data_IF_398091024032
#
_entry.id   IF_398091024032
#
_cell.length_a   1.000
_cell.length_b   1.000
_cell.length_c   1.000
_cell.angle_alpha   90.00
_cell.angle_beta   90.00
_cell.angle_gamma   90.00
#
_symmetry.space_group_name_H-M   'P 1'
#
loop_
_entity.id
_entity.type
_entity.pdbx_description
1 polymer ?
#
# COMPACT_ATOMS: atom_id res chain seq x y z
N UNK A 1 -7.59 1.78 -29.26
CA UNK A 1 -6.60 2.33 -29.66
C UNK A 1 -5.04 2.11 -29.10
N UNK A 2 -4.43 2.33 -30.03
CA UNK A 2 -2.75 2.04 -29.92
C UNK A 2 -2.48 3.16 -29.29
N UNK A 3 -1.72 3.59 -28.26
CA UNK A 3 -0.93 4.27 -27.85
C UNK A 3 0.22 4.62 -28.55
N UNK A 4 0.73 5.53 -29.06
CA UNK A 4 2.40 5.14 -29.66
C UNK A 4 2.68 6.60 -30.00
N UNK A 5 4.27 6.64 -29.02
CA UNK A 5 5.15 8.31 -29.01
C UNK A 5 5.05 8.61 -30.45
N UNK A 6 5.12 9.63 -30.53
CA UNK A 6 5.02 10.58 -32.21
C UNK A 6 6.09 10.94 -32.42
N UNK A 7 7.02 10.13 -32.43
CA UNK A 7 8.58 10.10 -33.11
C UNK A 7 8.80 9.48 -34.44
N UNK A 8 8.86 10.66 -35.05
CA UNK A 8 8.65 10.43 -36.70
C UNK A 8 10.00 10.15 -37.19
N UNK A 9 11.34 10.32 -36.25
CA UNK A 9 12.69 9.63 -37.05
C UNK A 9 12.90 8.52 -37.34
N UNK A 10 13.42 8.13 -38.75
CA UNK A 10 13.70 6.96 -39.03
C UNK A 10 14.75 5.42 -37.96
N UNK A 11 13.71 4.58 -37.79
CA UNK A 11 13.75 3.53 -37.25
C UNK A 11 13.16 3.63 -35.67
N UNK A 12 11.87 4.95 -35.71
CA UNK A 12 11.42 4.94 -33.83
C UNK A 12 10.16 3.67 -34.40
N UNK A 13 9.61 3.74 -33.76
CA UNK A 13 8.16 2.74 -32.93
C UNK A 13 7.54 3.57 -33.89
N UNK A 14 7.21 4.10 -34.55
CA UNK A 14 5.79 5.09 -35.21
C UNK A 14 6.44 4.85 -36.55
N UNK A 15 7.71 5.13 -36.98
CA UNK A 15 8.05 4.88 -37.87
C UNK A 15 8.09 3.17 -38.26
N UNK A 16 8.49 2.70 -37.84
CA UNK A 16 8.70 1.12 -38.28
C UNK A 16 6.97 0.69 -38.31
N UNK A 17 6.09 1.48 -37.25
CA UNK A 17 4.40 1.08 -37.26
C UNK A 17 3.70 1.29 -38.41
N UNK A 18 4.06 2.12 -38.65
CA UNK A 18 3.57 3.04 -40.43
C UNK A 18 4.31 2.43 -41.87
N UNK A 19 5.56 2.10 -41.33
CA UNK A 19 6.19 1.10 -42.26
C UNK A 19 5.92 -0.09 -42.62
N UNK A 20 5.18 -0.93 -41.43
CA UNK A 20 4.87 -2.47 -41.55
C UNK A 20 3.24 -2.30 -41.77
N UNK A 21 2.73 -1.24 -41.29
CA UNK A 21 1.07 -1.22 -41.34
C UNK A 21 0.43 0.14 -42.32
N UNK A 22 0.38 0.61 -43.48
CA UNK A 22 0.06 1.27 -44.02
C UNK A 22 -0.77 2.08 -44.19
N UNK A 23 -1.84 1.74 -43.75
CA UNK A 23 -2.99 1.98 -43.56
C UNK A 23 -3.47 2.09 -42.01
N UNK A 24 -2.69 1.80 -41.28
CA UNK A 24 -2.91 2.41 -39.92
C UNK A 24 -3.27 3.93 -39.80
N UNK A 25 -4.23 4.07 -39.27
CA UNK A 25 -4.26 5.82 -39.13
C UNK A 25 -4.26 6.41 -37.86
N UNK A 26 -3.89 7.76 -37.88
CA UNK A 26 -3.85 8.57 -36.70
C UNK A 26 -5.01 9.46 -36.44
N UNK A 27 -6.12 8.30 -35.60
CA UNK A 27 -7.50 8.38 -35.04
C UNK A 27 -7.11 10.29 -34.14
N UNK A 28 -6.23 10.44 -33.42
CA UNK A 28 -6.07 11.06 -32.51
C UNK A 28 -4.22 11.59 -32.31
N UNK A 29 -4.07 12.50 -32.88
CA UNK A 29 -2.71 13.57 -32.60
C UNK A 29 -2.67 14.05 -31.25
N UNK A 30 -2.35 14.13 -30.33
CA UNK A 30 -1.98 14.82 -29.01
C UNK A 30 -0.76 16.12 -29.18
N UNK A 31 0.25 15.62 -30.23
CA UNK A 31 1.68 16.27 -30.08
C UNK A 31 1.16 17.76 -30.12
N UNK A 32 1.77 18.56 -29.34
CA UNK A 32 1.59 20.01 -29.20
C UNK A 32 -0.05 20.69 -28.68
N UNK A 33 -0.59 19.77 -28.66
CA UNK A 33 -2.62 19.82 -28.39
C UNK A 33 -2.07 21.22 -27.28
N UNK A 34 -1.93 20.29 -26.40
CA UNK A 34 -1.80 21.15 -24.75
C UNK A 34 -0.54 22.64 -24.57
N UNK A 35 -1.13 23.64 -24.49
CA UNK A 35 0.20 24.78 -24.75
C UNK A 35 0.25 25.32 -23.04
N UNK A 36 -0.46 24.77 -21.86
CA UNK A 36 -0.38 25.67 -20.76
C UNK A 36 -1.57 27.20 -20.59
N UNK A 37 -2.15 27.22 -21.89
CA UNK A 37 -2.43 28.84 -22.29
C UNK A 37 -4.16 28.86 -22.74
N UNK A 38 -4.96 29.86 -22.41
CA UNK A 38 -6.15 29.65 -22.96
C UNK A 38 -7.46 28.95 -22.66
N UNK A 39 -7.88 28.09 -23.32
CA UNK A 39 -8.82 27.05 -22.93
C UNK A 39 -7.68 25.23 -23.28
N UNK A 40 -7.97 24.72 -22.22
CA UNK A 40 -7.97 23.13 -22.62
C UNK A 40 -8.59 22.72 -24.34
N UNK A 41 -7.87 21.79 -24.79
CA UNK A 41 -8.33 22.14 -25.98
C UNK A 41 -9.77 21.15 -26.02
N UNK A 42 -10.83 20.93 -26.86
CA UNK A 42 -11.99 20.05 -26.61
C UNK A 42 -12.94 20.08 -25.43
N UNK A 43 -12.93 21.31 -24.73
CA UNK A 43 -13.33 21.35 -23.57
C UNK A 43 -13.58 22.55 -22.76
N UNK A 44 -14.57 23.41 -22.05
CA UNK A 44 -14.71 24.75 -21.51
C UNK A 44 -13.91 24.84 -20.62
N UNK A 45 -12.88 24.42 -20.00
CA UNK A 45 -12.14 24.30 -18.69
C UNK A 45 -10.75 25.53 -19.42
N UNK A 46 -10.85 26.35 -18.80
CA UNK A 46 -9.46 27.26 -18.76
C UNK A 46 -7.99 26.27 -18.22
N UNK A 47 -7.20 26.59 -18.72
CA UNK A 47 -5.87 26.01 -18.87
C UNK A 47 -5.26 26.46 -17.82
N UNK A 48 -4.70 25.27 -16.91
CA UNK A 48 -4.12 24.73 -15.72
C UNK A 48 -2.76 26.21 -15.66
N UNK A 49 -2.19 26.82 -16.12
CA UNK A 49 -1.03 27.44 -16.52
C UNK A 49 0.07 25.84 -16.99
N UNK A 50 -0.35 24.87 -16.97
CA UNK A 50 0.58 23.36 -17.03
C UNK A 50 0.00 22.83 -18.02
N UNK A 51 0.97 22.34 -19.15
CA UNK A 51 0.80 21.29 -20.64
C UNK A 51 0.20 20.04 -19.89
N UNK A 52 1.14 19.40 -18.97
CA UNK A 52 0.73 18.65 -18.01
C UNK A 52 -0.31 18.00 -17.58
N UNK A 53 -0.60 18.86 -16.43
CA UNK A 53 -2.28 19.46 -16.24
C UNK A 53 -3.19 19.52 -17.05
N UNK A 54 -2.97 20.09 -17.90
CA UNK A 54 -4.15 20.53 -18.79
C UNK A 54 -4.03 18.91 -20.16
N UNK A 55 -3.58 18.69 -19.93
CA UNK A 55 -3.76 17.31 -20.63
C UNK A 55 -4.12 15.84 -19.76
N UNK A 56 -3.78 16.11 -18.29
CA UNK A 56 -4.79 15.22 -17.23
C UNK A 56 -6.13 15.51 -17.53
N UNK A 57 -6.27 16.85 -17.43
CA UNK A 57 -7.75 17.39 -16.99
C UNK A 57 -8.79 17.35 -18.73
N UNK A 58 -7.75 17.52 -19.67
CA UNK A 58 -8.46 16.81 -21.08
C UNK A 58 -8.75 15.25 -20.70
N UNK A 59 -7.84 14.52 -20.11
CA UNK A 59 -8.36 12.85 -20.61
C UNK A 59 -9.44 12.30 -19.18
N UNK A 60 -9.61 13.10 -18.16
CA UNK A 60 -11.25 13.03 -17.28
C UNK A 60 -11.76 13.68 -18.53
N UNK A 61 -12.24 14.41 -18.69
CA UNK A 61 -13.62 15.13 -18.97
C UNK A 61 -13.96 13.87 -20.78
N UNK A 62 -12.53 13.83 -21.50
CA UNK A 62 -12.80 13.11 -22.60
C UNK A 62 -12.79 11.22 -22.35
N UNK A 63 -12.41 11.17 -21.23
CA UNK A 63 -12.47 9.44 -21.29
C UNK A 63 -13.06 9.40 -19.50
N UNK A 64 -12.73 9.80 -18.60
CA UNK A 64 -13.21 9.27 -17.23
C UNK A 64 -14.32 9.66 -17.33
N UNK A 65 -14.90 11.11 -17.42
CA UNK A 65 -16.31 11.20 -17.43
C UNK A 65 -17.13 10.65 -18.33
N UNK A 66 -17.04 10.35 -19.49
CA UNK A 66 -17.45 9.67 -20.32
C UNK A 66 -17.87 8.22 -20.19
N UNK A 67 -17.16 7.25 -19.68
CA UNK A 67 -16.64 5.80 -19.18
C UNK A 67 -16.05 5.16 -20.41
N UNK A 68 -15.35 5.49 -20.99
CA UNK A 68 -13.87 5.05 -21.88
C UNK A 68 -12.98 4.53 -20.98
N UNK A 69 -12.51 5.30 -20.31
CA UNK A 69 -11.39 4.85 -18.91
C UNK A 69 -12.53 4.46 -17.40
N UNK A 70 -12.24 3.22 -16.82
CA UNK A 70 -12.38 2.82 -15.87
C UNK A 70 -12.39 3.44 -14.70
N UNK A 71 -13.20 3.89 -13.60
CA UNK A 71 -13.61 4.83 -12.50
C UNK A 71 -13.13 4.25 -11.81
N UNK A 72 -12.92 2.44 -10.93
CA UNK A 72 -12.48 2.04 -9.94
C UNK A 72 -10.94 1.40 -10.29
N UNK A 73 -10.26 1.73 -10.60
CA UNK A 73 -8.91 1.69 -10.99
C UNK A 73 -8.24 2.80 -11.81
N UNK A 74 -7.24 3.11 -10.61
CA UNK A 74 -5.91 4.11 -11.03
C UNK A 74 -4.44 3.60 -10.71
N UNK A 75 -3.81 4.00 -11.70
CA UNK A 75 -2.68 3.76 -11.72
C UNK A 75 -1.32 4.93 -11.70
N UNK A 76 -0.49 4.90 -10.63
CA UNK A 76 0.38 5.81 -10.18
C UNK A 76 1.94 5.51 -10.60
N UNK A 77 2.00 5.58 -11.82
CA UNK A 77 3.16 5.14 -12.63
C UNK A 77 4.47 6.16 -13.29
N UNK A 78 5.13 5.93 -12.77
CA UNK A 78 6.05 7.07 -13.69
C UNK A 78 6.18 7.07 -15.22
N UNK A 79 6.04 8.38 -16.01
CA UNK A 79 6.05 8.80 -17.23
C UNK A 79 6.68 8.50 -17.66
N UNK A 80 6.89 8.84 -19.09
CA UNK A 80 7.95 7.97 -20.34
C UNK A 80 9.20 8.80 -20.49
N UNK A 81 9.12 10.41 -19.38
CA UNK A 81 10.43 11.22 -20.07
C UNK A 81 11.13 11.06 -19.37
N UNK A 82 12.75 11.46 -20.70
CA UNK A 82 14.15 11.21 -20.18
C UNK A 82 14.41 11.87 -18.66
N UNK A 83 14.22 10.82 -17.56
CA UNK A 83 14.59 11.64 -16.41
C UNK A 83 16.16 11.90 -15.49
N UNK A 84 16.90 11.45 -16.46
CA UNK A 84 18.02 12.03 -16.88
C UNK A 84 18.54 13.53 -16.71
N UNK A 85 17.95 14.31 -17.79
CA UNK A 85 17.60 15.60 -17.28
C UNK A 85 17.21 16.04 -16.02
N UNK A 86 16.84 15.49 -15.37
CA UNK A 86 15.71 15.61 -14.13
C UNK A 86 16.63 15.58 -12.81
N UNK A 87 16.93 14.66 -12.79
CA UNK A 87 18.22 14.06 -12.35
C UNK A 87 19.50 13.29 -12.92
N UNK A 88 20.47 13.47 -13.04
CA UNK A 88 21.60 12.95 -13.96
C UNK A 88 22.32 11.76 -13.30
N UNK A 89 21.77 11.65 -12.02
CA UNK A 89 21.29 9.95 -11.43
C UNK A 89 20.68 9.35 -11.05
N UNK A 90 19.17 9.56 -11.97
CA UNK A 90 17.98 8.93 -12.25
C UNK A 90 18.34 7.48 -12.72
N UNK A 91 17.45 6.53 -12.61
CA UNK A 91 17.88 4.91 -13.31
C UNK A 91 18.08 5.40 -14.67
N UNK A 92 18.76 4.57 -15.04
CA UNK A 92 19.03 5.07 -16.43
C UNK A 92 17.62 3.90 -16.65
N UNK A 93 17.15 4.01 -18.63
CA UNK A 93 16.10 3.37 -19.08
C UNK A 93 16.68 1.93 -19.13
N UNK A 94 17.13 1.37 -18.34
CA UNK A 94 17.88 -0.31 -17.79
C UNK A 94 17.13 -0.35 -16.68
N UNK A 95 16.49 -0.08 -15.54
CA UNK A 95 15.59 -0.37 -14.30
C UNK A 95 14.35 -0.15 -14.41
N UNK A 96 13.71 -0.74 -15.90
CA UNK A 96 12.31 -0.63 -16.01
C UNK A 96 11.37 -1.82 -14.76
N UNK A 97 12.09 -2.62 -14.01
CA UNK A 97 11.21 -3.03 -12.90
C UNK A 97 11.05 -1.78 -12.26
N UNK A 98 12.08 -0.82 -11.45
CA UNK A 98 12.05 -0.10 -10.38
C UNK A 98 10.97 1.19 -11.16
N UNK A 99 10.57 1.18 -12.39
CA UNK A 99 9.66 2.24 -13.05
C UNK A 99 8.49 1.72 -12.89
N UNK A 100 7.82 0.70 -12.69
CA UNK A 100 6.90 -0.02 -12.49
C UNK A 100 6.20 0.04 -14.04
N UNK A 101 7.27 0.03 -14.88
CA UNK A 101 6.62 -0.57 -16.33
C UNK A 101 5.30 -1.50 -16.11
N UNK A 102 6.46 -2.81 -15.80
CA UNK A 102 6.10 -3.96 -16.15
C UNK A 102 4.48 -3.91 -15.61
N UNK A 103 3.90 -2.71 -14.69
CA UNK A 103 2.58 -3.36 -14.33
C UNK A 103 1.44 -2.80 -14.94
N UNK A 104 1.80 -2.26 -16.51
CA UNK A 104 1.03 -1.60 -16.78
C UNK A 104 -0.01 -2.73 -17.75
N UNK A 105 0.32 -3.84 -17.86
CA UNK A 105 -0.90 -4.82 -18.40
C UNK A 105 -1.92 -5.27 -17.71
N UNK A 106 -1.42 -4.78 -16.42
CA UNK A 106 -2.70 -5.23 -15.36
C UNK A 106 -3.66 -4.08 -15.79
N UNK A 107 -3.24 -2.86 -15.04
CA UNK A 107 -4.09 -1.67 -15.25
C UNK A 107 -4.27 -1.71 -16.92
N UNK A 108 -4.08 -1.52 -17.49
CA UNK A 108 -4.51 -1.61 -18.90
C UNK A 108 -5.88 -2.07 -19.05
N UNK A 109 -5.52 -3.87 -18.60
CA UNK A 109 -6.78 -4.47 -18.41
C UNK A 109 -7.64 -4.29 -18.17
N UNK A 110 -7.68 -3.64 -16.92
CA UNK A 110 -8.60 -2.69 -15.79
C UNK A 110 -8.77 -1.35 -16.70
N UNK A 111 -8.66 -0.84 -18.04
CA UNK A 111 -9.08 0.41 -18.15
C UNK A 111 -8.50 1.71 -17.57
N UNK A 112 -7.45 1.45 -15.94
CA UNK A 112 -7.24 2.70 -15.34
C UNK A 112 -6.74 3.65 -15.75
N UNK A 113 -7.11 4.57 -15.27
CA UNK A 113 -6.52 5.89 -14.83
C UNK A 113 -5.00 6.16 -14.90
N UNK A 114 -4.05 6.42 -15.90
CA UNK A 114 -2.87 6.14 -15.03
C UNK A 114 -2.66 7.96 -15.21
N UNK A 115 -1.96 8.05 -14.06
CA UNK A 115 -1.09 9.43 -13.39
C UNK A 115 0.13 8.87 -12.99
N UNK A 116 1.18 10.39 -12.99
CA UNK A 116 2.37 10.79 -12.80
C UNK A 116 2.18 12.15 -12.12
N UNK A 117 1.38 12.33 -11.04
CA UNK A 117 1.34 13.97 -10.44
C UNK A 117 1.95 14.10 -8.99
N UNK A 118 2.66 15.22 -8.83
CA UNK A 118 3.10 15.42 -7.22
C UNK A 118 1.74 15.73 -6.02
N UNK A 119 2.05 14.62 -5.12
CA UNK A 119 0.50 15.53 -4.59
C UNK A 119 0.52 16.40 -3.67
N UNK A 120 1.31 17.57 -3.62
CA UNK A 120 2.01 18.62 -2.66
C UNK A 120 0.96 20.25 -3.83
N UNK A 121 0.60 20.89 -2.75
CA UNK A 121 -0.16 21.72 -3.46
C UNK A 121 0.33 22.87 -3.01
N UNK A 122 1.19 22.81 -2.24
CA UNK A 122 2.30 24.00 -2.43
C UNK A 122 3.75 24.01 -2.23
N UNK A 123 4.43 23.50 -3.10
CA UNK A 123 4.95 23.33 -4.15
C UNK A 123 4.82 23.26 -5.93
N UNK A 124 6.13 23.49 -6.44
CA UNK A 124 5.47 23.36 -7.84
C UNK A 124 6.29 21.96 -8.41
N UNK A 125 5.79 20.89 -9.73
CA UNK A 125 6.75 19.63 -9.27
C UNK A 125 7.49 19.80 -9.74
N UNK A 126 8.60 18.64 -9.66
CA UNK A 126 10.01 18.95 -9.70
C UNK A 126 10.35 18.31 -11.09
N UNK A 127 9.62 18.05 -12.08
CA UNK A 127 9.40 17.57 -13.51
C UNK A 127 8.88 18.66 -14.56
N UNK A 128 8.31 19.34 -13.85
CA UNK A 128 8.07 20.79 -14.63
C UNK A 128 7.65 22.21 -13.02
N UNK A 129 8.55 22.62 -13.11
CA UNK A 129 8.89 23.24 -11.99
C UNK A 129 8.68 24.58 -12.39
N UNK A 130 8.43 24.76 -13.93
CA UNK A 130 7.71 26.33 -14.02
C UNK A 130 6.13 26.55 -14.41
N UNK A 131 5.71 24.99 -13.71
CA UNK A 131 4.41 25.57 -13.61
C UNK A 131 3.89 26.02 -12.07
N UNK A 132 2.41 26.81 -12.27
CA UNK A 132 1.75 27.26 -11.16
C UNK A 132 1.87 26.33 -10.00
N UNK A 133 2.41 27.13 -8.57
CA UNK A 133 2.23 26.05 -7.43
C UNK A 133 1.08 25.65 -7.07
N UNK A 134 1.59 24.17 -6.95
CA UNK A 134 0.18 23.08 -6.53
C UNK A 134 -0.66 22.63 -7.89
N UNK A 135 -0.02 22.88 -9.29
CA UNK A 135 -1.04 22.70 -9.88
C UNK A 135 -1.03 20.81 -10.19
N UNK A 136 0.00 20.15 -10.40
CA UNK A 136 -0.11 19.00 -10.23
C UNK A 136 -1.45 18.36 -8.92
N UNK A 137 -0.89 18.98 -7.61
CA UNK A 137 -1.79 18.28 -6.48
C UNK A 137 -3.20 18.40 -6.49
N UNK A 138 -3.63 19.74 -7.31
CA UNK A 138 -5.08 20.14 -7.49
C UNK A 138 -5.63 19.39 -8.37
N UNK A 139 -5.03 19.10 -9.55
CA UNK A 139 -5.33 17.92 -10.61
C UNK A 139 -5.08 16.86 -10.36
N UNK A 140 -4.81 16.05 -9.42
CA UNK A 140 -4.68 14.53 -8.60
C UNK A 140 -5.90 14.96 -7.90
N UNK A 141 -6.38 15.89 -7.26
CA UNK A 141 -7.28 16.15 -6.66
C UNK A 141 -9.08 16.06 -7.36
N UNK A 142 -8.73 16.56 -8.69
CA UNK A 142 -9.57 16.16 -9.54
C UNK A 142 -9.79 14.99 -10.14
N UNK A 143 -8.52 13.98 -10.49
CA UNK A 143 -8.52 13.21 -10.57
C UNK A 143 -9.58 11.84 -9.96
N UNK A 144 -9.32 12.12 -8.29
CA UNK A 144 -10.04 11.61 -7.29
C UNK A 144 -11.07 12.24 -6.87
N UNK A 145 -11.75 13.21 -7.10
CA UNK A 145 -12.94 12.89 -6.82
C UNK A 145 -13.90 13.15 -8.05
N UNK A 146 -13.07 12.93 -9.51
CA UNK A 146 -14.03 12.54 -10.42
C UNK A 146 -14.06 11.39 -10.83
N UNK A 147 -13.29 10.56 -10.07
CA UNK A 147 -13.62 9.15 -10.29
C UNK A 147 -14.52 8.45 -9.57
N UNK A 148 -14.70 9.71 -7.82
CA UNK A 148 -15.69 9.07 -6.99
C UNK A 148 -16.89 9.53 -7.78
N UNK A 149 -16.94 10.61 -8.43
CA UNK A 149 -18.56 11.39 -8.82
C UNK A 149 -18.95 10.40 -9.83
N UNK A 150 -17.98 9.76 -10.52
CA UNK A 150 -18.56 8.80 -11.90
C UNK A 150 -18.89 7.47 -11.50
N UNK A 151 -18.72 7.22 -10.09
CA UNK A 151 -19.35 5.78 -9.59
C UNK A 151 -19.99 6.11 -8.43
N UNK A 152 -20.96 7.56 -8.23
CA UNK A 152 -21.90 7.96 -7.17
C UNK A 152 -21.68 7.60 -5.94
N UNK A 153 -19.82 7.79 -5.61
CA UNK A 153 -19.55 7.61 -4.51
C UNK A 153 -19.64 6.02 -3.28
N UNK A 154 -19.57 4.96 -4.20
CA UNK A 154 -20.58 3.57 -4.11
C UNK A 154 -19.69 2.77 -4.01
N UNK A 155 -18.44 2.80 -4.65
CA UNK A 155 -17.27 1.68 -4.35
C UNK A 155 -16.20 2.22 -3.71
N UNK A 156 -14.89 1.20 -3.36
CA UNK A 156 -14.17 1.55 -3.06
C UNK A 156 -12.93 1.57 -4.68
N UNK A 157 -12.18 2.17 -4.59
CA UNK A 157 -11.30 2.80 -5.51
C UNK A 157 -9.99 2.03 -5.25
N UNK A 158 -9.46 1.35 -6.28
CA UNK A 158 -8.13 0.74 -5.92
C UNK A 158 -7.19 1.47 -6.74
N UNK A 159 -5.84 2.25 -6.13
CA UNK A 159 -4.91 2.70 -6.78
C UNK A 159 -3.49 1.90 -6.85
N UNK A 160 -3.21 1.88 -8.05
CA UNK A 160 -1.70 1.02 -8.12
C UNK A 160 -0.89 1.78 -8.10
N UNK A 161 0.52 1.40 -7.45
CA UNK A 161 1.92 2.17 -7.21
C UNK A 161 1.71 3.25 -6.12
N UNK A 162 3.05 3.88 -6.27
CA UNK A 162 3.45 4.86 -5.40
C UNK A 162 4.03 6.27 -5.05
N UNK A 163 3.83 7.03 -4.34
CA UNK A 163 5.16 8.36 -5.11
C UNK A 163 6.73 8.01 -4.99
N UNK A 164 6.87 8.03 -6.28
CA UNK A 164 7.95 7.76 -6.97
C UNK A 164 9.16 8.68 -6.16
N UNK A 165 9.45 8.35 -4.42
CA UNK A 165 10.29 9.19 -3.69
C UNK A 165 11.54 9.20 -3.82
N UNK A 166 11.97 8.43 -4.42
CA UNK A 166 13.44 8.14 -4.85
C UNK A 166 13.80 8.50 -6.41
N UNK A 167 12.85 9.10 -6.94
CA UNK A 167 13.44 9.77 -8.30
C UNK A 167 12.78 11.44 -8.54
N UNK A 168 11.33 11.29 -8.13
CA UNK A 168 10.78 13.01 -7.76
C UNK A 168 9.89 13.12 -6.59
N UNK A 169 9.59 14.20 -6.58
CA UNK A 169 8.52 14.82 -5.55
C UNK A 169 8.98 14.52 -4.20
N UNK A 170 10.12 14.78 -4.00
CA UNK A 170 10.90 14.44 -2.65
C UNK A 170 12.05 14.96 -2.33
N UNK A 171 12.79 15.42 -1.96
CA UNK A 171 13.88 15.77 -1.28
C UNK A 171 14.65 14.70 -1.14
N UNK A 172 14.45 13.54 -1.54
CA UNK A 172 15.79 12.15 -1.36
C UNK A 172 16.93 12.50 -2.51
N UNK A 173 17.69 12.25 -2.24
CA UNK A 173 19.26 12.58 -2.79
C UNK A 173 19.71 10.97 -3.12
N UNK A 174 19.38 10.56 -4.37
CA UNK A 174 20.11 9.13 -4.75
C UNK A 174 21.60 9.73 -4.89
N UNK A 175 22.43 10.70 -5.15
CA UNK A 175 23.95 10.55 -4.78
C UNK A 175 23.89 11.98 -4.10
N UNK A 176 25.16 12.74 -4.16
CA UNK A 176 25.14 14.43 -2.98
C UNK A 176 24.98 14.96 -4.25
N UNK A 177 24.88 14.78 -5.25
CA UNK A 177 25.13 15.33 -6.76
C UNK A 177 23.87 15.50 -7.21
N UNK A 178 22.62 14.79 -6.69
CA UNK A 178 21.44 15.09 -7.06
C UNK A 178 20.48 16.30 -6.45
N UNK A 179 20.46 17.34 -7.42
CA UNK A 179 19.39 18.31 -6.68
C UNK A 179 18.21 18.44 -6.23
N UNK A 180 18.51 18.58 -5.07
CA UNK A 180 16.94 18.73 -4.18
C UNK A 180 16.10 19.69 -4.80
N UNK A 181 14.84 19.24 -5.54
CA UNK A 181 13.92 20.34 -6.26
C UNK A 181 12.71 20.21 -5.46
N UNK A 182 12.36 20.36 -3.86
CA UNK A 182 11.22 20.51 -3.43
C UNK A 182 11.63 20.32 -1.71
N UNK A 183 10.75 20.30 -0.56
CA UNK A 183 11.16 20.75 0.69
C UNK A 183 10.85 19.22 1.31
N UNK A 184 10.09 18.71 0.86
CA UNK A 184 9.26 17.36 1.38
C UNK A 184 10.34 16.09 1.64
N UNK A 185 9.69 15.83 2.48
CA UNK A 185 10.74 14.12 2.74
C UNK A 185 9.88 13.10 2.07
N UNK A 186 10.88 11.61 1.55
CA UNK A 186 10.33 10.74 1.79
C UNK A 186 8.94 10.19 1.92
N UNK A 187 9.00 9.82 3.27
CA UNK A 187 8.20 9.13 4.58
C UNK A 187 6.77 10.33 4.67
N UNK A 188 6.83 11.87 4.76
CA UNK A 188 6.43 12.55 4.77
C UNK A 188 5.74 12.54 3.50
N UNK A 189 5.48 12.40 2.08
CA UNK A 189 5.29 12.47 1.17
C UNK A 189 4.37 11.26 0.73
N UNK A 190 4.80 9.51 1.29
CA UNK A 190 4.10 8.73 1.29
C UNK A 190 3.05 9.15 2.03
N UNK A 191 3.17 9.50 3.22
CA UNK A 191 1.77 9.42 4.92
C UNK A 191 0.79 10.71 3.72
N UNK A 192 1.29 11.53 3.03
CA UNK A 192 0.28 12.37 2.63
C UNK A 192 -0.18 11.87 1.25
N UNK A 193 0.04 11.01 0.43
CA UNK A 193 -0.56 10.89 -0.59
C UNK A 193 -1.34 9.53 -0.01
N UNK A 194 -0.87 8.45 0.91
CA UNK A 194 -2.29 7.90 1.72
C UNK A 194 -3.07 8.36 2.16
N UNK A 195 -2.90 9.69 3.00
CA UNK A 195 -3.90 10.40 3.75
C UNK A 195 -4.62 11.13 2.20
N UNK A 196 -4.25 11.18 1.20
CA UNK A 196 -5.17 11.69 0.21
C UNK A 196 -6.38 10.85 -0.67
N UNK A 197 -5.65 9.24 -0.66
CA UNK A 197 -6.25 8.61 -1.04
C UNK A 197 -7.53 7.93 -0.29
N UNK A 198 -6.94 7.84 1.08
CA UNK A 198 -8.29 7.65 2.10
C UNK A 198 -9.00 9.02 1.55
N UNK A 199 -8.70 9.78 1.74
CA UNK A 199 -10.14 10.95 1.56
C UNK A 199 -11.30 11.01 0.28
N UNK A 200 -10.24 9.84 -0.81
CA UNK A 200 -11.00 9.62 -1.20
C UNK A 200 -11.62 8.39 -2.00
N UNK A 201 -11.91 7.60 -0.78
CA UNK A 201 -12.53 6.48 -0.91
C UNK A 201 -11.42 5.28 -1.46
N UNK A 202 -10.02 5.33 -1.48
CA UNK A 202 -9.04 5.03 -2.37
C UNK A 202 -8.59 4.03 -1.49
N UNK A 203 -8.19 2.89 -1.43
CA UNK A 203 -7.37 2.15 -1.18
C UNK A 203 -5.44 2.00 -1.97
N UNK A 204 -4.72 2.03 -1.76
CA UNK A 204 -3.62 1.86 -2.37
C UNK A 204 -2.99 0.28 -2.27
N UNK A 205 -2.52 0.02 -3.59
CA UNK A 205 -1.91 -1.19 -4.29
C UNK A 205 -0.23 -0.85 -3.99
N UNK A 206 0.63 -0.41 -3.10
CA UNK A 206 1.28 -0.20 -2.50
C UNK A 206 2.91 -0.05 -3.67
N UNK A 207 3.16 -0.62 -4.68
CA UNK A 207 4.54 -1.15 -5.43
C UNK A 207 5.28 0.18 -5.14
N UNK A 208 5.82 0.10 -4.19
CA UNK A 208 6.81 0.51 -3.48
C UNK A 208 8.37 0.38 -4.17
N UNK A 209 9.65 1.43 -4.17
CA UNK A 209 10.89 1.28 -4.75
C UNK A 209 11.29 0.47 -4.18
N UNK A 210 12.19 -0.70 -4.80
CA UNK A 210 13.17 -1.94 -4.55
C UNK A 210 12.53 -3.10 -5.45
N UNK A 211 11.34 -3.54 -5.81
CA UNK A 211 10.20 -4.82 -5.74
C UNK A 211 9.09 -4.22 -6.31
N UNK A 212 9.03 -3.27 -7.26
CA UNK A 212 7.74 -2.16 -8.00
C UNK A 212 7.18 -2.94 -8.86
N UNK A 213 8.07 -3.97 -9.83
CA UNK A 213 7.62 -4.03 -11.24
C UNK A 213 7.04 -5.56 -11.10
N UNK A 214 5.96 -5.94 -11.44
CA UNK A 214 5.15 -7.29 -11.55
C UNK A 214 4.56 -6.95 -12.90
N UNK A 215 5.12 -8.42 -13.59
CA UNK A 215 4.65 -8.48 -15.52
C UNK A 215 3.33 -9.49 -14.99
N UNK A 216 2.84 -9.97 -16.05
CA UNK A 216 1.80 -11.19 -16.66
C UNK A 216 0.86 -10.88 -15.43
N UNK A 217 0.25 -9.86 -14.72
CA UNK A 217 -0.64 -9.56 -13.60
C UNK A 217 -2.12 -9.81 -14.23
N UNK A 218 -1.87 -8.69 -15.77
CA UNK A 218 -3.30 -9.41 -15.92
C UNK A 218 -3.62 -10.61 -16.77
N UNK A 219 -2.70 -11.49 -16.56
CA UNK A 219 -2.75 -12.90 -16.91
C UNK A 219 -3.40 -13.95 -15.75
N UNK A 220 -2.62 -13.59 -14.32
CA UNK A 220 -2.65 -13.90 -13.31
C UNK A 220 -4.10 -13.68 -12.65
N UNK A 221 -4.24 -12.33 -12.92
CA UNK A 221 -5.59 -12.07 -12.39
C UNK A 221 -6.54 -12.92 -13.06
N UNK A 222 -6.93 -14.08 -13.90
CA UNK A 222 -7.95 -15.22 -13.86
C UNK A 222 -7.55 -16.36 -13.57
N UNK A 223 -6.79 -16.70 -12.62
CA UNK A 223 -6.47 -17.33 -11.81
C UNK A 223 -8.26 -17.73 -10.30
N UNK A 224 -8.31 -18.95 -10.62
CA UNK A 224 -9.74 -18.81 -9.92
C UNK A 224 -9.07 -19.23 -8.53
N UNK A 225 -9.93 -18.05 -7.53
CA UNK A 225 -9.85 -17.76 -6.23
C UNK A 225 -11.28 -18.93 -6.16
N UNK A 226 -10.96 -19.73 -4.74
CA UNK A 226 -12.35 -20.04 -4.17
C UNK A 226 -13.51 -19.00 -3.90
N UNK A 227 -14.80 -19.20 -3.01
CA UNK A 227 -15.78 -18.36 -3.05
C UNK A 227 -15.65 -18.18 -1.15
N UNK A 228 -14.78 -18.70 -0.38
CA UNK A 228 -14.26 -19.31 0.84
C UNK A 228 -13.40 -20.22 1.25
N UNK A 229 -12.47 -19.65 2.02
CA UNK A 229 -10.90 -20.44 2.16
C UNK A 229 -11.19 -20.39 3.78
N UNK A 230 -10.71 -21.33 4.26
CA UNK A 230 -10.71 -21.45 6.12
C UNK A 230 -9.36 -21.25 6.37
N UNK A 231 -9.28 -20.76 7.58
CA UNK A 231 -7.74 -20.12 8.32
C UNK A 231 -8.11 -21.53 9.08
N UNK A 232 -7.01 -21.75 9.88
CA UNK A 232 -6.64 -22.35 11.59
C UNK A 232 -8.00 -22.17 12.43
N UNK A 233 -8.82 -23.49 13.19
CA UNK A 233 -9.76 -22.95 13.94
C UNK A 233 -8.60 -22.04 15.31
N UNK A 234 -9.72 -20.88 15.93
CA UNK A 234 -9.37 -20.05 17.30
C UNK A 234 -8.57 -21.23 18.15
N UNK A 235 -7.53 -20.84 18.71
CA UNK A 235 -6.94 -21.33 20.08
C UNK A 235 -8.17 -21.35 21.23
N UNK A 236 -7.91 -22.14 21.98
CA UNK A 236 -8.72 -22.19 23.38
C UNK A 236 -8.21 -21.05 24.11
N UNK A 237 -8.84 -20.47 25.03
CA UNK A 237 -8.60 -19.10 25.63
C UNK A 237 -7.95 -19.46 26.41
N UNK A 238 -6.56 -18.78 26.66
CA UNK A 238 -5.47 -18.59 27.81
C UNK A 238 -5.74 -18.15 29.10
N UNK A 239 -5.56 -18.56 29.71
CA UNK A 239 -5.71 -18.21 31.29
C UNK A 239 -3.99 -17.17 31.48
N UNK A 240 -4.61 -16.44 31.99
CA UNK A 240 -3.28 -14.98 32.28
C UNK A 240 -2.48 -15.50 33.87
N UNK A 241 -1.63 -15.79 32.96
CA UNK A 241 -0.15 -15.89 33.94
C UNK A 241 0.45 -14.20 34.39
N UNK A 242 0.51 -14.11 35.71
CA UNK A 242 1.26 -12.57 35.59
C UNK A 242 2.28 -12.56 36.32
N UNK A 243 3.14 -13.90 35.59
CA UNK A 243 4.49 -14.16 35.70
C UNK A 243 4.96 -13.96 34.06
N UNK A 244 4.36 -14.15 33.40
CA UNK A 244 4.43 -14.82 31.92
C UNK A 244 4.34 -13.83 30.86
N UNK A 245 5.10 -13.28 30.23
CA UNK A 245 5.72 -12.34 29.02
C UNK A 245 4.76 -12.83 27.68
N UNK A 246 3.86 -12.12 27.35
CA UNK A 246 3.51 -12.51 26.33
C UNK A 246 3.58 -12.20 24.82
N UNK A 247 3.95 -12.52 24.05
CA UNK A 247 4.97 -11.69 22.92
C UNK A 247 3.59 -12.61 21.47
N UNK A 248 3.91 -11.35 20.59
CA UNK A 248 3.37 -11.93 18.80
C UNK A 248 4.20 -11.38 17.83
N UNK A 249 4.63 -11.94 17.12
CA UNK A 249 5.19 -11.08 15.57
C UNK A 249 4.32 -11.37 14.61
N UNK A 250 4.05 -9.98 13.80
CA UNK A 250 3.50 -9.40 13.23
C UNK A 250 4.84 -9.36 12.17
N UNK A 251 4.66 -10.01 11.40
CA UNK A 251 4.76 -9.99 9.79
C UNK A 251 4.53 -9.23 8.81
N UNK A 252 5.08 -8.27 8.13
CA UNK A 252 4.15 -7.09 7.61
C UNK A 252 5.30 -6.52 6.22
N UNK A 253 4.88 -5.23 5.78
CA UNK A 253 5.10 -4.79 4.55
C UNK A 253 4.95 -6.07 3.33
N UNK A 254 3.90 -6.24 3.33
CA UNK A 254 3.10 -6.81 2.40
C UNK A 254 1.88 -6.57 2.26
N UNK A 255 1.81 -5.05 1.72
CA UNK A 255 0.60 -3.88 0.92
C UNK A 255 0.63 -3.83 -0.22
N UNK A 256 1.62 -4.39 -0.77
CA UNK A 256 2.02 -4.46 -2.39
C UNK A 256 1.78 -6.33 -3.38
N UNK A 257 1.46 -5.97 -4.04
CA UNK A 257 1.41 -7.20 -4.81
C UNK A 257 2.27 -7.54 -5.94
N UNK A 258 3.16 -6.54 -6.25
CA UNK A 258 4.17 -6.98 -6.15
C UNK A 258 5.40 -7.56 -5.15
N UNK A 259 5.21 -6.96 -4.26
CA UNK A 259 6.05 -7.75 -3.00
C UNK A 259 5.79 -8.70 -3.30
N UNK A 260 4.40 -8.92 -2.49
CA UNK A 260 3.93 -10.64 -2.29
C UNK A 260 4.20 -11.45 -3.63
N UNK A 261 4.30 -10.93 -4.91
CA UNK A 261 4.47 -12.44 -6.02
C UNK A 261 6.41 -12.30 -5.79
N UNK A 262 7.34 -11.39 -5.75
CA UNK A 262 8.67 -11.30 -5.51
C UNK A 262 9.37 -11.84 -4.53
N UNK A 263 9.41 -11.68 -3.31
CA UNK A 263 9.66 -11.32 -2.36
C UNK A 263 8.84 -12.41 -1.15
N UNK A 264 8.29 -12.11 -0.93
CA UNK A 264 7.17 -13.12 -0.01
C UNK A 264 6.95 -14.74 -0.83
N UNK A 265 7.36 -15.08 -1.30
CA UNK A 265 7.30 -16.68 -1.99
C UNK A 265 8.47 -16.91 -0.74
N UNK A 266 9.87 -16.93 -0.94
CA UNK A 266 10.69 -16.72 -0.50
C UNK A 266 10.79 -16.96 1.44
N UNK A 267 10.04 -16.37 1.70
CA UNK A 267 9.62 -16.22 2.95
C UNK A 267 9.05 -17.10 3.72
N UNK A 268 7.78 -17.02 2.89
CA UNK A 268 6.82 -18.30 2.91
C UNK A 268 6.99 -19.69 2.86
N UNK A 269 8.41 -19.59 2.13
CA UNK A 269 9.09 -21.44 2.01
C UNK A 269 10.42 -21.52 2.85
N UNK A 270 10.25 -20.56 3.73
CA UNK A 270 11.16 -20.58 4.85
C UNK A 270 11.06 -21.93 5.84
N UNK A 271 12.54 -22.45 5.71
CA UNK A 271 11.94 -23.86 6.51
C UNK A 271 11.69 -24.26 7.67
N UNK A 272 12.19 -23.29 8.40
CA UNK A 272 11.23 -22.84 9.83
C UNK A 272 9.90 -21.84 9.86
N UNK A 273 9.68 -21.87 9.16
CA UNK A 273 7.81 -22.00 9.40
C UNK A 273 7.04 -22.55 9.44
N UNK A 274 6.20 -22.56 10.40
CA UNK A 274 5.34 -23.02 11.62
C UNK A 274 5.98 -23.56 13.05
N UNK A 275 7.37 -23.07 12.93
CA UNK A 275 7.94 -23.53 14.44
C UNK A 275 7.41 -22.48 15.23
N UNK A 276 6.81 -21.28 15.09
CA UNK A 276 6.09 -20.16 15.98
C UNK A 276 5.06 -19.53 15.60
N UNK A 277 3.78 -19.51 16.24
CA UNK A 277 2.68 -18.33 15.98
C UNK A 277 3.32 -17.38 15.48
N UNK A 278 2.86 -17.28 13.82
CA UNK A 278 3.02 -15.77 13.27
C UNK A 278 1.66 -15.62 13.06
N UNK A 279 1.73 -13.63 12.85
CA UNK A 279 0.56 -13.43 12.18
C UNK A 279 1.68 -12.25 10.81
N UNK A 280 0.66 -12.72 9.61
CA UNK A 280 0.96 -12.66 8.41
C UNK A 280 -0.20 -11.45 7.72
N UNK A 281 0.46 -10.15 7.71
CA UNK A 281 -0.66 -9.46 7.60
C UNK A 281 -0.34 -8.89 6.29
N UNK A 282 -1.41 -9.34 5.57
CA UNK A 282 -1.76 -9.45 3.80
C UNK A 282 -2.78 -8.46 3.34
N UNK A 283 -2.73 -7.40 2.68
CA UNK A 283 -3.64 -6.56 2.06
C UNK A 283 -4.42 -7.41 1.43
N UNK A 284 -6.02 -7.67 1.44
CA UNK A 284 -6.42 -8.66 1.02
C UNK A 284 -7.00 -8.35 -0.64
N UNK A 285 -7.24 -6.97 -1.02
CA UNK A 285 -7.80 -6.41 -2.36
C UNK A 285 -6.42 -6.73 -3.06
N UNK A 286 -5.38 -6.90 -2.81
CA UNK A 286 -4.27 -7.91 -3.83
C UNK A 286 -4.80 -8.97 -4.44
N UNK A 287 -5.48 -9.71 -3.75
CA UNK A 287 -5.76 -10.60 -4.44
C UNK A 287 -6.34 -10.49 -5.98
N UNK A 288 -7.14 -9.42 -6.52
CA UNK A 288 -7.36 -9.19 -7.71
C UNK A 288 -6.39 -9.16 -8.54
N UNK A 289 -4.85 -8.82 -7.85
CA UNK A 289 -3.77 -9.14 -9.27
C UNK A 289 -2.58 -9.80 -8.98
N UNK A 290 -2.83 -10.63 -7.38
CA UNK A 290 -2.37 -11.81 -7.78
C UNK A 290 -2.92 -12.99 -6.27
N UNK A 291 -3.76 -13.55 -7.62
CA UNK A 291 -4.63 -15.14 -6.53
C UNK A 291 -4.62 -15.73 -6.61
N UNK A 292 -3.15 -16.25 -7.39
CA UNK A 292 -2.48 -17.43 -6.86
C UNK A 292 -1.80 -17.78 -6.07
N UNK A 293 -1.21 -16.31 -5.69
CA UNK A 293 -0.62 -16.67 -3.84
C UNK A 293 -2.08 -16.43 -2.97
N UNK A 294 -2.78 -15.99 -3.17
CA UNK A 294 -3.92 -16.02 -2.25
C UNK A 294 -4.07 -17.49 -2.00
N UNK A 295 -4.22 -17.85 -2.86
CA UNK A 295 -4.69 -19.44 -3.26
C UNK A 295 -3.73 -20.47 -2.46
N UNK A 296 -2.21 -20.09 -2.79
CA UNK A 296 -1.02 -20.74 -2.52
C UNK A 296 -0.39 -20.79 -0.97
N UNK A 297 -0.97 -19.79 -0.53
CA UNK A 297 -0.78 -19.07 0.92
C UNK A 297 -2.20 -20.10 1.54
N UNK A 298 -3.15 -19.87 1.19
CA UNK A 298 -4.58 -20.41 2.36
C UNK A 298 -4.57 -21.87 2.33
N UNK A 299 -3.83 -22.10 1.17
CA UNK A 299 -4.14 -23.82 0.99
C UNK A 299 -2.42 -24.50 1.62
N UNK A 300 -1.36 -23.96 1.73
CA UNK A 300 -0.78 -24.15 2.81
C UNK A 300 -0.04 -23.66 4.49
N UNK A 301 -1.11 -23.09 4.90
CA UNK A 301 -1.08 -22.61 6.11
C UNK A 301 -0.79 -24.19 7.13
N UNK A 302 0.42 -23.37 8.37
CA UNK A 302 0.87 -24.77 8.88
C UNK A 302 -0.15 -23.83 10.39
N UNK A 303 -0.05 -25.00 11.35
CA UNK A 303 -1.10 -24.79 12.38
C UNK A 303 -0.85 -23.26 13.06
N UNK A 304 0.46 -23.17 12.78
CA UNK A 304 1.00 -21.95 13.70
C UNK A 304 0.89 -20.75 12.31
N UNK A 305 0.33 -20.58 11.64
CA UNK A 305 0.22 -19.39 10.05
C UNK A 305 -1.04 -19.00 10.60
N UNK A 306 -1.27 -17.33 10.82
CA UNK A 306 -2.29 -16.69 10.41
C UNK A 306 -2.74 -15.37 9.86
N UNK A 307 -3.36 -15.25 8.54
CA UNK A 307 -3.27 -14.65 8.19
C UNK A 307 -4.35 -13.42 8.66
N UNK A 308 -3.75 -12.20 8.47
CA UNK A 308 -4.54 -11.37 9.09
C UNK A 308 -4.42 -9.87 7.37
N UNK A 309 -5.25 -8.89 7.84
CA UNK A 309 -5.00 -7.95 6.83
C UNK A 309 -4.07 -7.07 7.00
N UNK A 310 -3.30 -6.81 6.30
CA UNK A 310 -2.06 -5.40 6.75
C UNK A 310 -2.50 -4.60 7.14
N UNK A 311 -2.88 -3.36 6.61
CA UNK A 311 -3.53 -1.87 6.67
C UNK A 311 -5.68 -1.87 6.69
N UNK A 312 -5.75 -3.32 6.27
CA UNK A 312 -7.61 -3.04 6.19
C UNK A 312 -7.41 -4.29 4.99
N UNK A 313 -8.92 -3.36 3.99
CA UNK A 313 -8.99 -3.62 2.79
C UNK A 313 -7.35 -3.98 1.77
N UNK A 314 -6.59 -2.37 1.74
CA UNK A 314 -5.89 -1.94 1.02
C UNK A 314 -5.13 -0.95 2.16
N UNK A 315 -3.52 -0.58 1.58
CA UNK A 315 -2.88 0.71 1.99
C UNK A 315 -3.90 1.78 2.40
N UNK A 316 -4.11 2.43 3.38
CA UNK A 316 -4.70 3.28 3.80
C UNK A 316 -4.53 4.11 5.40
N UNK A 317 -4.76 5.03 5.43
CA UNK A 317 -5.22 5.94 6.44
C UNK A 317 -6.37 6.02 6.78
N UNK A 318 -6.79 5.26 8.12
CA UNK A 318 -8.06 4.58 8.57
C UNK A 318 -9.04 6.56 9.10
N UNK A 319 -8.30 7.19 9.64
CA UNK A 319 -8.31 8.55 9.64
C UNK A 319 -9.30 9.22 8.60
N UNK A 320 -8.94 9.06 7.59
CA UNK A 320 -9.63 9.95 6.64
C UNK A 320 -10.70 8.87 5.78
N UNK A 321 -10.94 7.77 6.48
CA UNK A 321 -12.37 7.13 5.42
C UNK A 321 -13.74 7.89 6.07
N UNK A 322 -13.86 8.07 7.33
CA UNK A 322 -14.77 9.05 8.54
C UNK A 322 -15.50 9.91 7.82
N UNK A 323 -16.03 10.37 8.65
CA UNK A 323 -16.78 11.88 7.91
C UNK A 323 -15.98 12.92 7.59
N UNK A 324 -15.19 13.03 8.62
CA UNK A 324 -14.28 13.92 9.15
C UNK A 324 -12.63 13.86 7.92
N UNK A 325 -12.87 14.65 6.70
CA UNK A 325 -11.70 14.24 5.92
C UNK A 325 -11.53 15.35 5.71
N UNK A 326 -9.90 15.39 6.08
CA UNK A 326 -8.74 16.68 5.80
C UNK A 326 -8.68 16.96 4.63
N UNK A 327 -8.93 16.36 3.00
CA UNK A 327 -8.39 16.40 2.43
C UNK A 327 -9.74 16.40 1.37
N UNK A 328 -10.97 16.43 1.42
CA UNK A 328 -12.51 15.86 0.48
C UNK A 328 -13.23 16.40 1.15
N UNK A 329 -14.82 16.77 0.31
CA UNK A 329 -15.56 17.01 0.97
C UNK A 329 -16.70 15.86 0.68
N UNK A 330 -16.24 14.85 0.34
CA UNK A 330 -16.73 13.66 -0.04
C UNK A 330 -17.88 13.10 1.24
N UNK A 331 -18.86 12.33 0.96
CA UNK A 331 -19.75 12.32 2.07
C UNK A 331 -18.95 10.90 2.65
N UNK A 332 -19.36 10.70 3.72
CA UNK A 332 -18.62 9.43 4.95
C UNK A 332 -18.83 7.94 4.19
N UNK A 333 -17.55 7.75 3.87
CA UNK A 333 -17.34 6.19 3.07
C UNK A 333 -17.34 5.20 4.16
N UNK A 334 -17.62 5.06 4.97
CA UNK A 334 -17.06 3.51 5.80
C UNK A 334 -17.91 3.27 5.38
N UNK A 335 -19.18 3.10 5.66
CA UNK A 335 -20.06 1.67 4.92
C UNK A 335 -19.68 1.43 3.51
N UNK A 336 -19.38 2.08 2.77
CA UNK A 336 -19.00 1.47 1.36
C UNK A 336 -17.64 0.88 1.98
N UNK A 337 -16.38 1.55 2.58
CA UNK A 337 -15.52 1.00 2.88
C UNK A 337 -16.03 -0.72 3.77
N UNK A 338 -16.17 -0.75 4.53
CA UNK A 338 -16.54 -1.95 5.06
C UNK A 338 -17.54 -2.97 4.80
N UNK A 339 -18.21 -2.41 3.68
CA UNK A 339 -19.17 -3.40 2.92
C UNK A 339 -17.95 -3.98 2.06
N UNK A 340 -16.90 -3.44 0.98
CA UNK A 340 -16.04 -3.94 0.08
C UNK A 340 -15.10 -4.69 1.05
N UNK A 341 -14.35 -4.54 2.17
CA UNK A 341 -13.66 -5.06 2.87
C UNK A 341 -14.23 -6.40 3.84
N UNK A 342 -15.48 -6.34 4.32
CA UNK A 342 -16.30 -7.53 4.68
C UNK A 342 -16.14 -8.59 3.76
N UNK A 343 -16.58 -8.21 2.60
CA UNK A 343 -16.31 -9.41 1.03
C UNK A 343 -15.55 -9.80 1.23
N UNK A 344 -14.07 -9.34 0.93
CA UNK A 344 -12.57 -10.16 1.09
C UNK A 344 -12.55 -10.88 2.30
N UNK A 345 -12.62 -10.33 3.98
CA UNK A 345 -12.28 -10.73 5.00
C UNK A 345 -13.29 -11.84 4.91
N UNK A 346 -14.60 -12.13 4.94
CA UNK A 346 -15.09 -13.28 4.71
C UNK A 346 -15.03 -14.30 3.70
N UNK A 347 -14.29 -13.94 2.65
CA UNK A 347 -13.73 -14.87 1.40
C UNK A 347 -12.15 -15.86 1.84
N UNK A 348 -11.13 -14.52 3.00
CA UNK A 348 -9.90 -15.18 3.25
C UNK A 348 -10.15 -15.60 4.63
N UNK A 349 -11.16 -15.52 5.74
CA UNK A 349 -11.69 -15.98 6.84
C UNK A 349 -10.46 -15.09 7.88
N UNK A 350 -10.40 -14.10 7.31
CA UNK A 350 -9.98 -13.09 7.98
C UNK A 350 -11.21 -12.09 8.89
N UNK A 351 -9.98 -11.70 10.49
CA UNK A 351 -10.69 -11.42 11.68
C UNK A 351 -9.94 -10.51 12.13
N UNK A 352 -8.19 -10.37 11.79
CA UNK A 352 -7.37 -9.07 12.67
C UNK A 352 -7.06 -8.64 11.48
N UNK A 353 -6.86 -6.72 11.74
CA UNK A 353 -5.46 -6.27 11.28
C UNK A 353 -4.55 -6.73 11.85
N UNK A 354 -3.53 -6.58 11.70
CA UNK A 354 -1.82 -6.86 11.80
C UNK A 354 -1.25 -5.44 12.19
N UNK A 355 -1.60 -4.98 11.32
CA UNK A 355 -1.15 -3.39 11.25
C UNK A 355 -2.16 -2.26 11.30
N UNK A 356 -1.65 -1.22 11.51
CA UNK A 356 -2.17 -0.20 11.34
C UNK A 356 -1.62 1.19 11.21
N UNK A 357 -1.26 1.83 10.52
CA UNK A 357 -0.56 3.41 10.52
C UNK A 357 -2.06 4.51 10.15
N UNK A 358 -1.50 5.85 11.05
CA UNK A 358 -2.48 7.06 11.01
C UNK A 358 -1.77 8.26 10.15
N UNK A 359 -0.28 7.70 9.68
CA UNK A 359 0.01 8.98 8.86
C UNK A 359 0.58 10.02 9.65
N UNK A 360 0.63 11.01 8.84
CA UNK A 360 0.62 12.71 9.32
C UNK A 360 -0.26 12.70 10.74
N UNK A 361 -1.20 11.95 10.70
CA UNK A 361 -2.35 12.85 11.91
C UNK A 361 -1.91 12.58 13.42
N UNK A 362 -0.70 11.28 13.07
CA UNK A 362 -0.39 10.63 14.62
C UNK A 362 -0.63 10.24 15.89
N UNK A 363 -2.19 10.02 15.13
CA UNK A 363 -3.02 9.54 16.56
C UNK A 363 -4.79 9.14 15.73
N UNK A 364 -5.07 7.96 16.14
CA UNK A 364 -6.00 7.16 15.91
C UNK A 364 -7.19 8.21 16.30
N UNK A 365 -8.68 8.54 15.69
CA UNK A 365 -10.16 8.95 15.72
C UNK A 365 -10.64 7.77 16.72
N UNK A 366 -12.15 8.19 17.51
CA UNK A 366 -12.48 7.22 17.83
C UNK A 366 -13.43 6.67 16.82
N UNK A 367 -13.82 7.30 15.46
CA UNK A 367 -14.38 6.95 14.22
C UNK A 367 -13.75 5.67 13.47
N UNK A 368 -11.82 6.04 13.34
CA UNK A 368 -11.22 5.10 12.90
C UNK A 368 -11.06 4.02 13.97
N UNK A 369 -11.02 3.71 14.97
CA UNK A 369 -10.92 2.79 15.80
C UNK A 369 -12.13 2.13 15.78
N UNK A 370 -13.21 2.43 16.03
CA UNK A 370 -14.43 2.08 15.76
C UNK A 370 -14.75 1.28 14.02
N UNK A 371 -14.43 2.04 13.21
CA UNK A 371 -14.18 1.33 11.92
C UNK A 371 -13.21 -0.09 11.68
N UNK A 372 -11.91 0.16 12.59
CA UNK A 372 -11.55 -1.16 12.55
C UNK A 372 -11.69 -2.33 13.76
N UNK A 373 -12.37 -2.38 14.63
CA UNK A 373 -13.18 -2.41 15.71
C UNK A 373 -14.41 -3.93 14.63
N UNK A 374 -15.06 -2.97 13.71
CA UNK A 374 -16.24 -3.47 13.18
C UNK A 374 -15.59 -4.65 12.04
N UNK A 375 -14.26 -3.89 11.58
CA UNK A 375 -13.66 -4.84 10.66
C UNK A 375 -13.24 -6.37 10.92
N UNK A 376 -12.41 -6.21 12.39
CA UNK A 376 -11.13 -6.70 13.01
C UNK A 376 -11.66 -7.18 13.99
N UNK A 377 -12.89 -8.30 14.24
CA UNK A 377 -12.73 -8.47 15.30
C UNK A 377 -12.25 -9.38 16.30
N UNK A 378 -11.52 -9.96 15.85
CA UNK A 378 -10.30 -10.47 16.39
C UNK A 378 -9.12 -9.81 16.89
N UNK A 379 -8.83 -8.76 16.12
CA UNK A 379 -8.15 -7.93 17.12
C UNK A 379 -7.39 -6.88 15.92
N UNK A 380 -6.51 -5.92 16.50
CA UNK A 380 -5.77 -5.14 15.87
C UNK A 380 -4.32 -4.21 16.37
N UNK A 381 -3.33 -4.84 15.66
CA UNK A 381 -1.98 -3.67 15.57
C UNK A 381 -2.33 -2.44 15.05
N UNK A 382 -1.38 -1.68 15.85
CA UNK A 382 -0.90 -0.34 15.23
C UNK A 382 0.85 0.28 15.59
N UNK A 383 0.82 1.02 14.39
CA UNK A 383 1.98 1.64 14.31
C UNK A 383 2.41 2.67 16.30
N UNK A 384 3.59 2.26 16.57
CA UNK A 384 4.27 3.24 17.44
C UNK A 384 3.77 4.37 17.62
N UNK A 385 3.25 4.90 18.41
CA UNK A 385 3.14 6.84 18.93
C UNK A 385 1.83 7.24 18.22
N UNK A 386 0.83 6.17 17.74
CA UNK A 386 -0.27 5.93 17.12
C UNK A 386 -1.04 6.63 18.34
N UNK A 387 -1.04 7.10 19.88
CA UNK A 387 -1.39 7.34 20.94
C UNK A 387 -3.20 6.82 21.25
N UNK A 388 -2.69 5.69 20.68
CA UNK A 388 -4.23 4.50 21.36
C UNK A 388 -3.50 3.55 22.87
N UNK A 389 -4.55 3.60 23.66
CA UNK A 389 -4.46 3.31 24.71
C UNK A 389 -4.43 1.56 24.23
N UNK A 390 -3.38 1.24 24.77
CA UNK A 390 -3.68 -0.49 24.50
C UNK A 390 -4.63 -0.92 25.37
N UNK A 391 -5.07 -1.97 24.99
CA UNK A 391 -6.74 -2.84 25.26
C UNK A 391 -7.94 -2.92 24.80
N UNK A 392 -8.56 -3.00 25.43
CA UNK A 392 -10.25 -2.55 25.18
C UNK A 392 -10.49 -1.97 24.31
N UNK A 393 -11.06 -2.10 22.78
CA UNK A 393 -12.12 -0.93 22.52
C UNK A 393 -13.73 -1.35 21.71
N UNK A 394 -14.16 -1.44 21.90
CA UNK A 394 -15.51 -1.65 20.98
C UNK A 394 -15.72 -3.20 20.72
N UNK A 395 -14.76 -4.21 21.95
CA UNK A 395 -15.27 -5.42 22.29
C UNK A 395 -13.89 -5.82 21.53
N UNK A 396 -13.08 -5.27 20.97
CA UNK A 396 -11.71 -5.68 20.24
C UNK A 396 -10.60 -5.03 21.00
N UNK A 397 -9.80 -6.29 21.25
CA UNK A 397 -8.30 -5.92 21.65
C UNK A 397 -7.27 -4.80 20.56
N UNK A 398 -6.47 -4.07 20.70
CA UNK A 398 -5.89 -2.99 20.07
C UNK A 398 -4.45 -2.85 20.64
N UNK A 399 -3.28 -3.23 20.38
CA UNK A 399 -2.01 -2.80 20.75
C UNK A 399 -1.17 -1.86 19.59
N UNK A 400 -0.53 -1.03 20.52
CA UNK A 400 0.49 -0.94 19.70
C UNK A 400 1.62 -1.55 19.75
N UNK A 401 2.60 -1.76 18.28
CA UNK A 401 4.26 -2.18 18.53
C UNK A 401 5.08 -1.52 19.47
N UNK A 402 6.06 -2.28 19.64
CA UNK A 402 7.18 -1.83 20.88
C UNK A 402 8.62 -1.83 20.05
N UNK A 403 8.51 -1.84 18.72
CA UNK A 403 9.85 -1.72 17.79
C UNK A 403 9.32 -2.31 16.56
N UNK A 404 10.17 -1.64 15.73
CA UNK A 404 10.63 -2.42 14.06
C UNK A 404 11.79 -3.49 14.29
N UNK A 405 11.27 -4.51 13.11
CA UNK A 405 12.50 -5.03 13.03
C UNK A 405 12.76 -5.67 11.73
N UNK A 406 13.70 -4.87 10.87
CA UNK A 406 13.98 -4.88 9.57
C UNK A 406 14.66 -6.45 9.43
N UNK A 407 14.95 -6.81 8.05
CA UNK A 407 15.59 -8.18 7.38
C UNK A 407 16.53 -8.45 7.53
N UNK A 408 17.33 -7.36 8.21
CA UNK A 408 18.81 -7.13 7.95
C UNK A 408 18.91 -7.70 9.53
N UNK A 409 18.13 -7.87 10.63
CA UNK A 409 18.50 -8.39 11.96
C UNK A 409 18.82 -9.72 11.87
N UNK A 410 20.06 -9.87 12.79
CA UNK A 410 20.54 -11.37 12.99
C UNK A 410 19.24 -12.03 13.88
N UNK A 411 19.66 -13.10 14.37
CA UNK A 411 19.07 -14.22 15.15
C UNK A 411 19.63 -13.15 16.56
N UNK A 412 20.77 -13.37 16.94
CA UNK A 412 21.57 -12.52 18.18
C UNK A 412 20.61 -11.40 18.35
N UNK A 413 20.83 -10.17 17.03
CA UNK A 413 20.05 -9.38 17.61
C UNK A 413 18.73 -9.13 17.49
N UNK A 414 17.83 -9.88 17.01
CA UNK A 414 16.39 -10.26 17.48
C UNK A 414 16.54 -10.84 19.24
N UNK A 415 17.29 -11.63 19.49
CA UNK A 415 17.26 -12.63 20.66
C UNK A 415 17.84 -11.08 21.58
N UNK A 416 18.57 -10.28 21.12
CA UNK A 416 18.83 -9.43 22.68
C UNK A 416 18.13 -8.19 22.28
N UNK A 417 17.10 -7.53 21.53
CA UNK A 417 16.25 -6.79 21.13
C UNK A 417 14.63 -7.23 22.52
N UNK A 418 14.82 -8.73 21.94
CA UNK A 418 13.28 -9.45 23.05
C UNK A 418 13.85 -9.71 23.98
N UNK A 419 15.10 -9.53 24.94
CA UNK A 419 15.59 -9.53 26.07
C UNK A 419 15.54 -8.26 26.54
N UNK A 420 15.86 -7.30 26.05
CA UNK A 420 16.03 -5.74 26.29
C UNK A 420 14.40 -5.74 26.32
N UNK A 421 13.51 -5.84 25.71
CA UNK A 421 12.00 -5.48 25.87
C UNK A 421 11.69 -6.05 27.10
N UNK A 422 11.67 -7.21 27.28
CA UNK A 422 11.13 -8.44 28.19
C UNK A 422 11.42 -7.96 30.16
N UNK A 423 13.17 -7.24 29.66
CA UNK A 423 13.22 -6.91 31.13
C UNK A 423 12.70 -5.43 31.25
N UNK A 424 12.57 -4.62 30.17
CA UNK A 424 12.23 -3.18 30.81
C UNK A 424 10.81 -3.37 31.12
N UNK A 425 10.05 -4.00 30.16
CA UNK A 425 8.39 -4.25 30.96
C UNK A 425 7.82 -4.60 31.85
N UNK A 426 8.78 -6.01 32.44
CA UNK A 426 8.52 -6.87 33.30
C UNK A 426 7.58 -7.96 32.77
N UNK A 427 7.15 -8.95 33.79
CA UNK A 427 6.30 -9.72 33.97
C UNK A 427 4.85 -9.44 33.22
N UNK A 428 4.02 -10.62 33.02
CA UNK A 428 2.58 -10.08 32.97
C UNK A 428 2.53 -8.81 31.78
N UNK A 429 3.07 -8.48 30.85
CA UNK A 429 2.90 -7.34 29.82
C UNK A 429 2.87 -8.27 28.47
N UNK A 430 2.36 -7.57 27.78
CA UNK A 430 2.15 -7.89 26.04
C UNK A 430 2.94 -6.70 25.51
N UNK A 431 3.89 -7.64 24.40
CA UNK A 431 4.88 -7.27 23.73
C UNK A 431 4.50 -7.47 21.99
N UNK A 432 4.48 -6.77 21.35
CA UNK A 432 3.65 -6.98 19.69
C UNK A 432 5.23 -6.38 18.95
N UNK A 433 5.32 -7.02 17.50
CA UNK A 433 6.68 -6.67 17.11
C UNK A 433 6.30 -6.40 15.88
N UNK A 434 6.90 -5.47 15.26
CA UNK A 434 6.32 -5.17 13.51
C UNK A 434 7.78 -6.13 13.08
N UNK A 435 7.74 -7.05 12.22
CA UNK A 435 8.69 -7.72 11.13
C UNK A 435 8.60 -7.25 9.98
N UNK A 436 9.60 -6.33 9.63
CA UNK A 436 9.22 -5.83 8.27
C UNK A 436 10.21 -7.10 7.45
N UNK A 437 9.74 -7.55 6.48
CA UNK A 437 10.15 -8.57 5.33
C UNK A 437 11.70 -9.88 6.61
N UNK A 438 10.99 -9.84 7.62
CA UNK A 438 11.77 -10.78 8.27
C UNK A 438 11.73 -12.36 8.33
N UNK A 439 12.74 -13.36 7.90
CA UNK A 439 12.11 -14.35 7.81
C UNK A 439 12.09 -15.49 8.94
N UNK A 440 11.00 -16.37 9.12
CA UNK A 440 10.92 -17.16 10.09
C UNK A 440 12.16 -17.32 11.08
N UNK A 441 12.81 -18.25 9.76
CA UNK A 441 14.37 -18.79 10.72
C UNK A 441 14.82 -17.57 11.29
N UNK A 442 15.06 -16.39 11.52
CA UNK A 442 15.29 -15.25 12.18
C UNK A 442 15.34 -15.38 13.25
N UNK A 443 13.73 -15.32 13.23
CA UNK A 443 12.29 -15.26 14.88
C UNK A 443 12.65 -16.59 15.78
N UNK A 444 12.33 -17.98 15.09
CA UNK A 444 12.80 -19.33 15.70
C UNK A 444 14.25 -18.88 16.42
N UNK A 445 15.47 -18.87 15.33
CA UNK A 445 16.37 -18.46 15.79
C UNK A 445 16.57 -18.22 17.14
N UNK A 446 16.27 -16.24 16.83
CA UNK A 446 16.45 -14.90 17.95
C UNK A 446 15.85 -16.17 19.51
N UNK A 447 14.69 -16.44 19.54
CA UNK A 447 13.59 -16.71 20.19
C UNK A 447 14.53 -18.28 21.36
N UNK A 448 14.77 -19.26 20.35
CA UNK A 448 15.87 -20.22 20.79
C UNK A 448 16.79 -19.51 21.58
N UNK A 449 17.59 -18.77 21.25
CA UNK A 449 18.88 -18.15 21.74
C UNK A 449 18.39 -17.20 23.17
N UNK A 450 17.47 -16.83 22.89
CA UNK A 450 17.23 -16.17 24.51
C UNK A 450 16.90 -17.13 25.04
N UNK A 451 15.89 -18.21 24.69
CA UNK A 451 15.71 -19.62 26.03
C UNK A 451 16.89 -20.09 26.59
N UNK A 452 17.80 -20.09 25.57
CA UNK A 452 18.98 -20.36 26.05
C UNK A 452 19.97 -19.89 26.90
N UNK A 453 20.41 -18.30 26.79
CA UNK A 453 20.56 -17.68 27.32
C UNK A 453 20.12 -17.30 29.02
N UNK A 454 18.66 -17.09 28.62
CA UNK A 454 18.06 -16.52 29.87
C UNK A 454 16.80 -17.61 30.35
N UNK A 455 17.05 -18.57 30.78
CA UNK A 455 15.78 -19.78 30.76
C UNK A 455 14.78 -19.26 31.89
N UNK A 456 15.30 -18.42 32.84
CA UNK A 456 14.62 -18.39 34.01
C UNK A 456 13.56 -17.09 32.90
N UNK A 457 13.48 -16.53 32.10
CA UNK A 457 12.77 -15.79 31.46
C UNK A 457 11.27 -16.73 31.34
N UNK A 458 9.75 -16.23 32.00
CA UNK A 458 8.86 -16.76 31.24
C UNK A 458 8.13 -15.55 30.42
N UNK A 459 8.53 -16.44 28.74
CA UNK A 459 7.82 -15.65 28.03
C UNK A 459 7.25 -16.97 27.05
N UNK A 460 6.15 -16.37 26.20
CA UNK A 460 5.02 -17.32 25.19
C UNK A 460 5.10 -16.37 23.88
N UNK A 461 5.35 -16.90 23.02
CA UNK A 461 4.84 -16.44 21.78
C UNK A 461 3.43 -16.99 21.37
N UNK A 462 2.41 -16.49 20.84
CA UNK A 462 1.12 -16.88 20.82
C UNK A 462 0.33 -16.53 19.48
N UNK A 463 -0.31 -17.53 19.07
CA UNK A 463 -1.36 -16.88 18.05
C UNK A 463 -1.99 -15.57 18.12
N UNK A 464 -2.18 -14.89 17.06
CA UNK A 464 -2.35 -13.27 17.24
C UNK A 464 -3.63 -13.65 18.14
N UNK A 465 -5.08 -14.26 17.64
CA UNK A 465 -6.15 -14.55 18.04
C UNK A 465 -6.17 -14.57 19.99
N UNK A 466 -5.69 -15.80 20.24
CA UNK A 466 -5.28 -16.26 21.32
C UNK A 466 -4.54 -14.86 22.24
N UNK A 467 -3.38 -14.42 21.75
CA UNK A 467 -3.36 -12.56 22.28
C UNK A 467 -4.07 -11.61 22.20
N UNK A 468 -5.06 -11.58 20.92
CA UNK A 468 -5.62 -10.15 21.30
C UNK A 468 -6.90 -10.33 22.38
N UNK A 469 -7.34 -11.67 22.24
CA UNK A 469 -8.13 -11.84 23.07
C UNK A 469 -7.68 -11.85 24.97
N UNK A 470 -6.43 -12.35 25.06
CA UNK A 470 -6.10 -12.10 26.28
C UNK A 470 -5.74 -10.97 26.88
N UNK A 471 -5.09 -10.01 25.98
CA UNK A 471 -4.85 -8.35 26.15
C UNK A 471 -6.37 -7.81 26.14
N UNK A 472 -7.49 -8.46 25.38
CA UNK A 472 -8.66 -8.00 25.70
C UNK A 472 -9.55 -8.32 27.15
N UNK A 473 -8.95 -9.71 27.66
CA UNK A 473 -9.80 -9.50 28.92
C UNK A 473 -8.80 -9.19 30.46
N UNK A 474 -7.51 -9.01 29.95
CA UNK A 474 -6.51 -8.41 30.82
C UNK A 474 -6.94 -7.22 31.05
N UNK A 475 -6.54 -6.42 30.05
CA UNK A 475 -6.47 -4.86 29.92
C UNK A 475 -8.14 -4.33 29.72
N UNK A 476 -9.02 -4.67 29.69
CA UNK A 476 -10.85 -4.25 29.06
C UNK A 476 -11.31 -4.12 30.62
#
# INVERSE_FOLDING_TARGET
>A
LLPVRGNEEEGSFLSELRRRFPNLKTEVDLRGRFTGQGKIPDTDLDSTGSRKCDAYLWTVENYLKTGKCGSTHLAYYIDGIDWQKISPDAPKYVDYGNLGLFNADYWISKRAFFFDLSPWTDVAATDEPEQPVGTDGRTLRTILSEANEVNDYDTVITCGGFVPWWIKYTNFRFTKSTPVRTRHEPVETEWHFSDLLSAYNTVMDADAAGLIGMANASVFQHHPLRKHYEQNPAPEPLEYDPNTTYIQFAMLDYDAAAWLSQAFPFIWEDPKRGELPLHWGINPILADRVPMIFDAILTTLSPNDRIGADEGLGYINPNLIGQARKHSDLPDGREVYLQTAKEYFKRFDMSTTAFVITGHEGIATEEAIELLADLSPGGVGFQAGERIRDGEHFGVGFKQQEADWPLHFTPEKISKELEGWIDRRGPGKFLYFRCILVTPSQLVEGVRLLRERRPELKFEVLDPLAYFDLLKRVRG
#
